data_IF_640953341829
#
_entry.id   IF_640953341829
#
_cell.length_a   1.000
_cell.length_b   1.000
_cell.length_c   1.000
_cell.angle_alpha   90.00
_cell.angle_beta   90.00
_cell.angle_gamma   90.00
#
_symmetry.space_group_name_H-M   'P 1'
#
loop_
_entity.id
_entity.type
_entity.pdbx_description
1 polymer ?
#
# COMPACT_ATOMS: atom_id res chain seq x y z
N UNK A 1 36.02 -20.10 8.26
CA UNK A 1 34.69 -20.67 7.67
C UNK A 1 33.53 -19.69 8.30
N UNK A 2 33.25 -19.90 10.10
CA UNK A 2 32.61 -19.51 10.84
C UNK A 2 32.51 -17.43 10.77
N UNK A 3 33.37 -17.06 10.23
CA UNK A 3 32.69 -15.47 10.31
C UNK A 3 31.92 -15.51 8.81
N UNK A 4 32.01 -15.59 8.02
CA UNK A 4 31.01 -16.04 6.62
C UNK A 4 29.57 -17.10 7.06
N UNK A 5 29.47 -17.93 7.99
CA UNK A 5 28.54 -18.31 8.11
C UNK A 5 27.45 -16.98 9.05
N UNK A 6 28.57 -16.68 10.03
CA UNK A 6 27.54 -15.37 10.89
C UNK A 6 26.97 -14.22 10.01
N UNK A 7 27.79 -13.32 9.16
CA UNK A 7 27.94 -12.89 8.13
C UNK A 7 26.57 -12.81 7.11
N UNK A 8 26.40 -14.13 6.67
CA UNK A 8 25.37 -14.58 5.94
C UNK A 8 24.15 -14.47 6.63
N UNK A 9 24.24 -15.07 8.30
CA UNK A 9 22.73 -15.12 8.69
C UNK A 9 22.08 -13.88 9.55
N UNK A 10 23.02 -12.74 9.84
CA UNK A 10 22.64 -11.21 10.10
C UNK A 10 22.51 -10.89 8.75
N UNK A 11 22.97 -10.93 7.49
CA UNK A 11 21.94 -10.44 5.84
C UNK A 11 20.81 -11.10 5.42
N UNK A 12 20.49 -12.43 6.14
CA UNK A 12 19.19 -12.57 5.82
C UNK A 12 18.01 -12.10 6.72
N UNK A 13 19.01 -12.32 8.26
CA UNK A 13 17.73 -11.68 9.42
C UNK A 13 17.34 -10.14 8.78
N UNK A 14 18.48 -9.11 8.61
CA UNK A 14 17.99 -7.96 7.79
C UNK A 14 16.83 -7.59 7.03
N UNK A 15 16.85 -8.85 5.49
CA UNK A 15 16.30 -8.76 4.78
C UNK A 15 14.74 -9.39 5.21
N UNK A 16 14.68 -10.42 5.87
CA UNK A 16 13.68 -10.50 6.35
C UNK A 16 12.45 -9.56 6.95
N UNK A 17 13.19 -8.91 7.77
CA UNK A 17 12.76 -7.32 9.18
C UNK A 17 12.42 -6.34 7.60
N UNK A 18 12.77 -6.18 6.43
CA UNK A 18 12.63 -5.10 5.64
C UNK A 18 11.47 -6.13 4.38
N UNK A 19 11.02 -7.20 4.58
CA UNK A 19 10.17 -8.00 3.97
C UNK A 19 8.91 -7.88 5.28
N UNK A 20 9.02 -7.96 5.98
CA UNK A 20 7.41 -7.77 7.04
C UNK A 20 7.46 -6.28 7.19
N UNK A 21 8.52 -5.44 7.18
CA UNK A 21 8.38 -3.70 7.20
C UNK A 21 7.23 -3.38 5.82
N UNK A 22 7.71 -3.81 4.58
CA UNK A 22 6.86 -3.59 3.85
C UNK A 22 5.49 -4.38 3.42
N UNK A 23 5.47 -5.37 3.99
CA UNK A 23 4.18 -5.91 4.74
C UNK A 23 3.04 -5.28 5.57
N UNK A 24 3.69 -4.54 6.66
CA UNK A 24 2.65 -4.02 7.31
C UNK A 24 2.37 -3.01 6.76
N UNK A 25 3.30 -2.14 6.14
CA UNK A 25 2.85 -0.95 5.20
C UNK A 25 1.81 -1.30 3.82
N UNK A 26 1.62 -2.09 3.68
CA UNK A 26 1.02 -2.69 2.56
C UNK A 26 -0.54 -2.96 3.07
N UNK A 27 -0.66 -3.59 4.44
CA UNK A 27 -1.51 -3.67 5.29
C UNK A 27 -2.41 -2.11 5.86
N UNK A 28 -1.35 -1.19 5.97
CA UNK A 28 -1.81 -0.07 6.49
C UNK A 28 -2.42 0.62 4.89
N UNK A 29 -1.74 0.69 4.40
CA UNK A 29 -2.59 1.46 3.02
C UNK A 29 -3.93 1.01 2.63
N UNK A 30 -3.72 -0.78 2.91
CA UNK A 30 -5.40 -1.72 2.60
C UNK A 30 -6.74 -0.85 3.50
N UNK A 31 -5.98 -0.98 4.99
CA UNK A 31 -7.26 0.00 6.01
C UNK A 31 -7.26 1.39 4.65
N UNK A 32 -6.09 2.38 4.83
CA UNK A 32 -6.57 3.70 4.12
C UNK A 32 -7.98 3.47 2.84
N UNK A 33 -7.16 2.47 2.10
CA UNK A 33 -8.51 2.50 0.87
C UNK A 33 -9.46 1.59 1.51
N UNK A 34 -9.69 1.32 2.21
CA UNK A 34 -10.89 0.83 2.92
C UNK A 34 -11.56 1.89 3.72
N UNK A 35 -11.10 2.50 4.15
CA UNK A 35 -11.45 3.67 5.15
C UNK A 35 -12.50 4.70 3.75
N UNK A 36 -11.53 5.26 2.69
CA UNK A 36 -12.50 5.72 1.78
C UNK A 36 -13.70 5.05 0.81
N UNK A 37 -13.27 4.04 0.86
CA UNK A 37 -14.38 3.27 -0.16
C UNK A 37 -15.39 3.40 0.96
N UNK A 38 -15.66 2.83 2.32
CA UNK A 38 -16.82 2.71 3.13
C UNK A 38 -17.00 4.54 2.83
N UNK A 39 -16.20 5.32 3.35
CA UNK A 39 -17.03 6.71 3.36
C UNK A 39 -17.61 6.97 2.18
N UNK A 40 -16.91 6.58 0.64
CA UNK A 40 -18.02 7.10 -0.51
C UNK A 40 -19.16 5.94 -0.58
N UNK A 41 -19.45 4.75 -0.19
CA UNK A 41 -20.47 4.02 -0.03
C UNK A 41 -21.60 4.55 0.82
N UNK A 42 -21.38 4.82 2.03
CA UNK A 42 -21.90 5.11 3.44
C UNK A 42 -22.32 6.48 3.21
N UNK A 43 -21.55 7.46 3.08
CA UNK A 43 -21.54 8.56 3.44
C UNK A 43 -22.13 9.56 2.38
N UNK A 44 -21.23 9.19 1.07
CA UNK A 44 -21.40 9.79 -0.11
C UNK A 44 -22.53 9.35 -1.02
N UNK A 45 -22.95 7.92 -0.98
CA UNK A 45 -24.06 7.55 -1.79
C UNK A 45 -25.41 6.98 -1.39
N UNK A 46 -25.37 6.07 -0.23
CA UNK A 46 -26.10 5.19 0.73
C UNK A 46 -27.72 6.55 1.45
N UNK A 47 -26.09 7.41 2.01
CA UNK A 47 -27.27 8.52 2.89
C UNK A 47 -27.85 9.10 2.20
N UNK A 48 -27.07 10.01 1.22
CA UNK A 48 -28.01 11.01 0.21
C UNK A 48 -29.47 10.10 -0.55
N UNK A 49 -29.33 8.80 -0.81
CA UNK A 49 -30.70 8.06 -1.87
C UNK A 49 -31.36 7.85 -0.49
N UNK A 50 -30.99 7.92 0.71
CA UNK A 50 -31.99 7.15 2.23
C UNK A 50 -32.78 8.46 1.86
N UNK A 51 -32.01 9.77 2.06
CA UNK A 51 -32.63 10.91 2.07
C UNK A 51 -33.78 11.68 0.99
N UNK A 52 -33.46 11.50 -0.21
CA UNK A 52 -34.26 11.43 -1.58
C UNK A 52 -35.34 10.21 -1.12
N UNK A 53 -35.40 9.05 -1.27
CA UNK A 53 -36.27 8.45 -0.70
C UNK A 53 -37.51 8.58 0.10
N UNK A 54 -36.60 8.55 1.99
CA UNK A 54 -37.97 9.25 2.66
C UNK A 54 -38.08 10.65 2.36
N UNK A 55 -38.06 11.96 1.11
CA UNK A 55 -38.85 12.94 0.77
C UNK A 55 -39.63 12.67 -0.57
N UNK A 56 -39.55 11.82 -1.25
CA UNK A 56 -40.11 11.36 -2.54
C UNK A 56 -41.85 10.92 -2.25
N UNK A 57 -42.18 9.98 -1.40
CA UNK A 57 -43.77 10.41 -0.99
C UNK A 57 -44.35 11.88 -0.65
N UNK A 58 -43.62 12.84 -0.42
CA UNK A 58 -44.25 13.92 -0.43
C UNK A 58 -44.05 14.83 -1.41
N UNK A 59 -43.64 14.77 -2.43
CA UNK A 59 -43.69 15.46 -3.67
C UNK A 59 -45.44 15.55 -4.49
N UNK A 60 -45.46 16.29 -4.41
CA UNK A 60 -46.79 16.71 -4.62
C UNK A 60 -47.16 16.88 -6.44
N UNK A 61 -46.24 17.41 -6.58
CA UNK A 61 -46.18 18.15 -8.19
C UNK A 61 -44.32 17.61 -9.08
N UNK A 62 -45.00 17.96 -10.16
CA UNK A 62 -43.11 17.33 -11.05
C UNK A 62 -41.96 18.62 -10.46
N UNK A 63 -42.54 19.72 -10.32
CA UNK A 63 -41.44 20.67 -9.46
C UNK A 63 -40.50 20.74 -8.49
N UNK A 64 -41.93 20.09 -7.73
CA UNK A 64 -41.30 19.50 -6.03
C UNK A 64 -40.14 18.45 -6.20
N UNK A 65 -40.61 17.43 -7.40
CA UNK A 65 -39.86 16.19 -7.42
C UNK A 65 -38.37 17.13 -8.32
N UNK A 66 -38.32 17.74 -8.83
CA UNK A 66 -37.48 18.23 -9.46
C UNK A 66 -36.16 18.73 -8.66
N UNK A 67 -36.91 19.95 -7.78
CA UNK A 67 -35.92 20.46 -7.09
C UNK A 67 -35.30 19.09 -6.18
N UNK A 68 -36.26 18.76 -5.50
CA UNK A 68 -35.91 17.20 -4.69
C UNK A 68 -34.58 16.33 -5.31
N UNK A 69 -34.46 16.36 -6.33
CA UNK A 69 -33.90 15.86 -7.24
C UNK A 69 -32.01 16.46 -7.19
N UNK A 70 -32.54 17.50 -7.77
CA UNK A 70 -31.50 18.62 -7.83
C UNK A 70 -30.74 18.75 -6.57
N UNK A 71 -31.37 18.73 -5.44
CA UNK A 71 -30.61 18.77 -3.92
C UNK A 71 -29.81 17.63 -3.55
N UNK A 72 -30.61 16.31 -4.21
CA UNK A 72 -30.06 14.81 -3.90
C UNK A 72 -28.34 14.84 -4.44
N UNK A 73 -28.59 15.19 -6.28
CA UNK A 73 -27.49 15.56 -6.66
C UNK A 73 -25.99 16.02 -6.10
N UNK A 74 -26.45 17.64 -5.50
CA UNK A 74 -25.74 18.65 -4.97
C UNK A 74 -25.41 18.30 -3.80
N UNK A 75 -26.03 17.09 -2.55
CA UNK A 75 -25.44 16.73 -1.88
C UNK A 75 -24.63 15.44 -2.46
N UNK A 76 -24.58 14.67 -3.31
CA UNK A 76 -23.57 13.63 -3.82
C UNK A 76 -22.57 14.84 -4.62
N UNK A 77 -22.81 15.12 -4.79
CA UNK A 77 -20.99 16.36 -5.45
C UNK A 77 -20.54 16.84 -4.12
N UNK A 78 -21.21 17.50 -3.35
CA UNK A 78 -20.29 17.71 -2.31
C UNK A 78 -19.91 16.65 -1.27
N UNK A 79 -20.42 15.33 -1.03
CA UNK A 79 -20.13 14.77 -0.14
C UNK A 79 -18.67 13.82 -0.58
N UNK A 80 -18.57 13.55 -2.07
CA UNK A 80 -18.01 12.58 -3.31
C UNK A 80 -16.96 14.40 -3.29
N UNK A 81 -16.78 15.43 -2.94
CA UNK A 81 -15.80 16.19 -2.79
C UNK A 81 -15.68 16.72 -4.26
N UNK A 82 -16.64 16.87 -5.19
CA UNK A 82 -16.40 17.11 -6.69
C UNK A 82 -16.95 18.70 -6.35
N UNK A 83 -17.02 19.72 -5.65
CA UNK A 83 -17.39 20.96 -5.82
C UNK A 83 -15.85 21.34 -4.87
N UNK A 84 -15.83 22.80 -5.98
CA UNK A 84 -14.62 23.59 -5.76
C UNK A 84 -13.92 24.07 -4.80
N UNK A 85 -14.51 24.37 -3.66
CA UNK A 85 -14.06 24.05 -2.30
C UNK A 85 -13.16 23.00 -1.30
N UNK A 86 -14.01 22.06 -2.34
CA UNK A 86 -13.55 20.64 -1.66
C UNK A 86 -12.71 19.43 -2.53
N UNK A 87 -12.65 20.24 -3.83
CA UNK A 87 -11.67 19.93 -4.56
C UNK A 87 -10.26 19.47 -4.29
N UNK A 88 -9.79 19.93 -4.13
CA UNK A 88 -8.28 19.77 -3.29
C UNK A 88 -8.21 18.79 -2.34
N UNK A 89 -9.04 18.65 -1.50
CA UNK A 89 -9.34 17.10 -0.63
C UNK A 89 -9.24 16.02 -1.79
N UNK A 90 -9.98 15.65 -2.49
CA UNK A 90 -10.01 14.99 -3.63
C UNK A 90 -8.94 14.74 -4.30
N UNK A 91 -8.50 15.64 -4.76
CA UNK A 91 -7.19 15.42 -5.77
C UNK A 91 -6.07 14.74 -4.64
N UNK A 92 -5.85 15.41 -3.15
CA UNK A 92 -4.98 14.62 -2.42
C UNK A 92 -5.36 13.01 -1.82
N UNK A 93 -6.62 13.10 -2.02
CA UNK A 93 -6.65 11.62 -1.60
C UNK A 93 -6.82 10.70 -3.00
N UNK A 94 -7.10 11.22 -3.64
CA UNK A 94 -6.71 10.10 -5.24
C UNK A 94 -5.32 10.03 -5.21
N UNK A 95 -4.46 10.98 -4.80
CA UNK A 95 -2.92 11.09 -4.83
C UNK A 95 -2.48 9.75 -3.65
N UNK A 96 -3.06 9.91 -2.78
CA UNK A 96 -2.50 9.11 -1.35
C UNK A 96 -2.94 7.32 -2.26
N UNK A 97 -4.05 7.34 -2.74
CA UNK A 97 -4.76 6.19 -3.49
C UNK A 97 -4.18 5.57 -4.46
N UNK A 98 -3.44 6.39 -5.26
CA UNK A 98 -2.76 5.94 -6.78
C UNK A 98 -1.28 5.71 -6.11
N UNK A 99 -0.20 6.33 -5.35
CA UNK A 99 0.65 6.04 -4.02
C UNK A 99 0.88 4.68 -3.63
N UNK A 100 -0.52 4.55 -3.05
CA UNK A 100 -0.82 2.91 -2.73
C UNK A 100 -1.10 1.78 -3.53
N UNK A 101 -2.09 1.98 -4.76
CA UNK A 101 -1.81 1.10 -5.94
C UNK A 101 -0.57 0.77 -6.56
N UNK A 102 0.25 1.88 -6.64
CA UNK A 102 1.79 1.56 -7.51
C UNK A 102 2.60 1.26 -6.52
N UNK A 103 2.30 0.96 -4.88
CA UNK A 103 3.31 0.21 -4.01
C UNK A 103 2.66 -0.94 -4.14
N UNK A 104 1.43 -1.09 -3.72
CA UNK A 104 1.00 -2.49 -3.98
C UNK A 104 1.30 -3.37 -5.48
N UNK A 105 1.31 -3.06 -6.19
CA UNK A 105 2.08 -3.67 -7.42
C UNK A 105 3.42 -3.87 -7.33
N UNK A 106 4.21 -2.76 -7.03
CA UNK A 106 5.55 -2.86 -7.11
C UNK A 106 6.07 -3.79 -5.49
N UNK A 107 5.06 -4.15 -4.52
CA UNK A 107 5.38 -4.80 -3.41
C UNK A 107 5.45 -6.46 -4.36
N UNK A 108 4.59 -6.56 -4.97
CA UNK A 108 4.18 -7.66 -5.52
C UNK A 108 5.44 -8.38 -6.09
N UNK A 109 5.44 -7.52 -6.89
CA UNK A 109 6.82 -7.80 -8.14
C UNK A 109 8.29 -8.24 -6.90
N UNK A 110 8.31 -6.99 -6.48
CA UNK A 110 9.62 -7.47 -4.50
C UNK A 110 9.40 -9.08 -4.24
N UNK A 111 8.42 -9.58 -3.84
CA UNK A 111 8.07 -10.34 -3.22
C UNK A 111 8.46 -11.57 -4.00
N UNK A 112 8.04 -11.83 -5.21
CA UNK A 112 8.61 -12.71 -6.58
C UNK A 112 9.66 -13.03 -6.68
N UNK A 113 10.34 -12.09 -6.60
CA UNK A 113 12.19 -11.25 -6.64
C UNK A 113 12.59 -11.87 -5.04
N UNK A 114 12.40 -11.90 -4.38
CA UNK A 114 12.86 -12.18 -2.82
C UNK A 114 12.51 -13.74 -2.98
N UNK A 115 11.71 -14.51 -3.19
CA UNK A 115 11.18 -15.65 -3.11
C UNK A 115 12.25 -16.91 -4.25
N UNK A 116 12.17 -16.07 -5.09
CA UNK A 116 13.40 -16.63 -6.59
C UNK A 116 14.97 -16.95 -6.28
N UNK A 117 15.17 -15.43 -4.99
CA UNK A 117 16.48 -15.52 -4.50
C UNK A 117 16.92 -16.61 -3.49
N UNK A 118 15.60 -16.42 -2.48
CA UNK A 118 15.80 -18.05 -1.33
C UNK A 118 15.90 -19.09 -1.93
N UNK A 119 14.80 -19.64 -2.86
CA UNK A 119 14.72 -21.02 -3.35
C UNK A 119 16.05 -21.17 -4.24
N UNK A 120 17.22 -20.37 -4.59
CA UNK A 120 17.91 -20.97 -5.16
C UNK A 120 19.34 -20.99 -4.32
N UNK A 121 19.08 -20.47 -3.07
CA UNK A 121 20.13 -20.60 -2.18
C UNK A 121 20.33 -21.65 -1.38
N UNK A 122 19.18 -22.43 -1.23
CA UNK A 122 19.03 -24.20 -0.94
C UNK A 122 19.51 -25.41 -1.50
N UNK A 123 19.45 -25.37 -3.13
CA UNK A 123 19.55 -25.94 -3.65
C UNK A 123 21.41 -26.72 -3.50
N UNK A 124 22.10 -26.16 -3.17
CA UNK A 124 23.50 -26.08 -3.12
C UNK A 124 24.21 -27.07 -2.21
N UNK A 125 23.45 -28.21 -1.59
CA UNK A 125 24.09 -29.30 -0.81
C UNK A 125 24.13 -30.51 -1.80
N UNK A 126 25.51 -30.51 -2.40
CA UNK A 126 26.19 -31.63 -2.65
C UNK A 126 25.44 -33.28 -1.71
N UNK A 127 24.70 -33.82 -2.06
CA UNK A 127 24.81 -34.76 -1.85
C UNK A 127 25.48 -35.87 -2.09
N UNK A 128 26.55 -36.22 -0.88
CA UNK A 128 27.79 -36.74 -0.84
C UNK A 128 27.27 -38.06 -0.23
N UNK A 129 27.56 -39.19 -1.26
CA UNK A 129 27.81 -40.48 -1.33
C UNK A 129 26.82 -41.69 -1.64
N UNK A 130 26.62 -42.29 -2.66
CA UNK A 130 26.25 -43.23 -2.94
C UNK A 130 26.74 -44.39 -4.33
N UNK A 131 27.75 -44.89 -4.27
CA UNK A 131 29.04 -45.80 -5.32
C UNK A 131 27.99 -46.30 -6.38
N UNK A 132 29.11 -46.60 -7.21
CA UNK A 132 29.16 -47.43 -8.55
C UNK A 132 28.07 -47.44 -8.99
N UNK A 133 28.38 -47.67 -11.03
CA UNK A 133 28.68 -47.91 -11.71
C UNK A 133 29.32 -46.69 -12.81
N UNK A 134 30.25 -47.84 -13.61
CA UNK A 134 30.47 -47.22 -15.02
C UNK A 134 30.44 -46.63 -16.26
N UNK A 135 30.24 -45.51 -16.57
CA UNK A 135 30.53 -44.60 -18.16
C UNK A 135 29.58 -44.48 -19.20
N UNK A 136 29.53 -44.37 -20.37
CA UNK A 136 30.60 -43.06 -20.79
C UNK A 136 29.89 -41.59 -21.23
N UNK A 137 31.33 -41.22 -21.62
CA UNK A 137 31.01 -39.58 -21.96
C UNK A 137 29.58 -38.93 -23.14
N UNK A 138 29.24 -37.88 -23.00
CA UNK A 138 28.72 -36.92 -24.35
C UNK A 138 29.64 -35.66 -23.79
N UNK A 139 30.72 -34.78 -23.84
CA UNK A 139 30.67 -33.79 -24.06
C UNK A 139 29.82 -32.79 -24.96
N UNK A 140 29.61 -31.97 -23.63
CA UNK A 140 28.96 -30.69 -23.70
C UNK A 140 29.20 -29.58 -23.19
N UNK A 141 29.94 -28.79 -24.17
CA UNK A 141 30.64 -27.35 -24.13
C UNK A 141 30.41 -26.40 -22.84
N UNK A 142 31.29 -26.05 -21.95
CA UNK A 142 31.86 -25.56 -20.87
C UNK A 142 30.98 -24.06 -22.02
N UNK A 143 29.83 -23.37 -21.85
CA UNK A 143 29.22 -22.10 -21.85
C UNK A 143 29.65 -21.22 -20.05
N UNK A 144 30.80 -21.15 -20.05
CA UNK A 144 31.69 -19.67 -19.38
C UNK A 144 30.63 -18.66 -19.20
N UNK A 145 29.86 -18.20 -18.10
CA UNK A 145 28.70 -17.34 -18.19
C UNK A 145 28.28 -17.45 -16.25
N UNK A 146 29.11 -17.79 -15.49
CA UNK A 146 29.40 -17.95 -14.31
C UNK A 146 30.10 -16.57 -13.66
N UNK A 147 29.38 -15.39 -14.03
CA UNK A 147 30.40 -14.27 -13.38
C UNK A 147 29.42 -12.81 -12.98
N UNK A 148 28.53 -12.81 -13.58
CA UNK A 148 27.46 -11.54 -13.45
C UNK A 148 25.69 -11.31 -13.33
N UNK A 149 25.72 -12.38 -12.61
CA UNK A 149 24.10 -12.93 -12.45
C UNK A 149 23.67 -12.58 -11.15
N UNK A 150 25.03 -12.55 -9.98
CA UNK A 150 24.69 -12.28 -8.40
C UNK A 150 24.80 -10.74 -8.76
N UNK A 151 25.34 -9.87 -8.93
CA UNK A 151 25.49 -8.58 -9.02
C UNK A 151 24.16 -7.52 -8.97
N UNK A 152 24.41 -8.17 -10.18
CA UNK A 152 22.36 -7.16 -11.17
C UNK A 152 21.04 -7.51 -10.07
N UNK A 153 21.46 -8.75 -9.56
CA UNK A 153 19.85 -9.46 -8.83
C UNK A 153 19.70 -8.60 -7.71
N UNK A 154 20.58 -8.38 -6.53
CA UNK A 154 21.06 -8.00 -5.63
C UNK A 154 20.46 -6.41 -6.11
N UNK A 155 21.48 -5.58 -6.86
CA UNK A 155 21.08 -4.55 -7.39
C UNK A 155 19.41 -4.04 -7.40
N UNK A 156 18.73 -4.95 -8.39
CA UNK A 156 17.76 -4.93 -8.82
C UNK A 156 16.55 -4.88 -7.28
N UNK A 157 16.87 -5.57 -6.19
CA UNK A 157 15.67 -6.12 -5.17
C UNK A 157 16.53 -4.73 -3.60
N UNK A 158 17.55 -4.22 -3.80
CA UNK A 158 18.26 -2.35 -3.42
C UNK A 158 17.17 -1.72 -4.29
N UNK A 159 17.03 -1.77 -5.47
CA UNK A 159 16.31 -0.58 -6.46
C UNK A 159 14.80 -0.76 -6.05
N UNK A 160 14.52 -2.00 -5.87
CA UNK A 160 13.03 -2.05 -5.68
C UNK A 160 12.39 -1.57 -4.34
N UNK A 161 13.02 -2.39 -3.50
CA UNK A 161 13.20 -1.81 -1.61
C UNK A 161 12.93 0.00 -2.00
N UNK A 162 14.03 0.64 -2.25
CA UNK A 162 13.97 2.06 -2.61
C UNK A 162 13.11 2.40 -3.24
N UNK A 163 11.92 2.27 -4.10
CA UNK A 163 11.29 2.39 -4.76
C UNK A 163 9.87 2.24 -4.16
N UNK A 164 9.71 1.47 -3.42
CA UNK A 164 8.47 1.20 -2.01
C UNK A 164 8.90 1.82 -1.07
N UNK A 165 10.02 2.40 -0.53
CA UNK A 165 10.23 3.93 0.83
C UNK A 165 9.82 4.71 0.30
N UNK A 166 10.22 5.28 -1.42
CA UNK A 166 9.58 6.34 -1.61
C UNK A 166 8.24 6.44 -2.03
N UNK A 167 7.45 5.41 -2.32
CA UNK A 167 6.39 5.31 -2.49
C UNK A 167 5.38 5.31 -1.40
N UNK A 168 5.74 4.96 -0.49
CA UNK A 168 5.02 4.70 0.88
C UNK A 168 5.10 6.39 1.32
N UNK A 169 6.08 6.84 1.10
CA UNK A 169 6.62 8.18 1.66
C UNK A 169 5.71 9.31 0.77
N UNK A 170 5.14 9.04 -0.62
CA UNK A 170 4.27 9.86 -1.46
C UNK A 170 2.88 9.86 -0.37
N UNK A 171 2.61 8.42 -0.55
CA UNK A 171 1.49 8.25 0.18
C UNK A 171 1.21 9.05 1.56
N UNK A 172 2.22 8.89 2.24
CA UNK A 172 1.93 9.27 3.63
C UNK A 172 2.68 10.84 3.45
N UNK A 173 2.87 11.50 2.91
CA UNK A 173 3.00 12.94 1.99
C UNK A 173 1.32 13.14 1.64
N UNK A 174 0.84 12.50 0.90
CA UNK A 174 -0.38 12.98 0.53
C UNK A 174 -1.44 12.71 1.52
N UNK A 175 -1.03 12.04 2.22
CA UNK A 175 -2.24 12.02 3.75
C UNK A 175 -1.82 12.87 5.07
N UNK A 176 -0.65 13.49 4.86
CA UNK A 176 -0.24 14.30 5.44
C UNK A 176 -0.70 15.87 4.83
N UNK A 177 -1.47 15.67 3.94
CA UNK A 177 -2.43 17.17 3.22
C UNK A 177 -3.62 16.93 3.47
N UNK A 178 -4.46 15.67 3.00
CA UNK A 178 -5.12 15.34 3.13
C UNK A 178 -6.17 15.72 4.72
N UNK A 179 -5.42 15.05 5.80
CA UNK A 179 -6.01 14.81 6.98
C UNK A 179 -6.50 16.57 7.85
N UNK A 180 -5.51 17.54 7.26
CA UNK A 180 -5.68 18.74 7.99
C UNK A 180 -6.66 19.47 7.35
N UNK A 181 -6.97 19.37 6.28
CA UNK A 181 -8.27 19.84 5.06
C UNK A 181 -9.88 18.84 5.75
N UNK A 182 -9.27 17.69 6.08
CA UNK A 182 -10.52 17.13 6.39
C UNK A 182 -10.73 17.38 8.26
N UNK A 183 -9.79 17.79 8.94
CA UNK A 183 -10.11 18.42 10.41
C UNK A 183 -10.85 19.83 10.07
N UNK A 184 -10.42 20.78 8.97
CA UNK A 184 -11.04 22.29 9.03
C UNK A 184 -12.39 22.20 8.52
N UNK A 185 -12.89 20.99 7.42
CA UNK A 185 -13.88 21.16 7.70
C UNK A 185 -15.45 20.87 8.19
N UNK A 186 -14.21 19.63 9.23
CA UNK A 186 -15.66 19.30 10.66
C UNK A 186 -15.02 20.39 12.00
N UNK A 187 -13.70 20.93 11.85
CA UNK A 187 -14.28 22.78 12.77
C UNK A 187 -15.06 23.46 12.60
N UNK A 188 -14.88 23.95 11.15
CA UNK A 188 -16.02 24.81 10.61
C UNK A 188 -17.73 24.42 10.32
N UNK A 189 -17.94 23.02 10.97
CA UNK A 189 -19.17 22.18 11.33
C UNK A 189 -19.86 22.53 10.03
N UNK A 190 -19.04 22.54 8.47
CA UNK A 190 -19.36 22.87 7.45
C UNK A 190 -19.24 21.81 6.64
N UNK A 191 -18.84 20.21 6.98
CA UNK A 191 -18.93 19.13 6.73
C UNK A 191 -18.74 17.88 7.79
N UNK A 192 -19.93 17.83 8.66
CA UNK A 192 -19.78 16.73 9.76
C UNK A 192 -19.63 15.24 9.20
N UNK A 193 -20.08 15.37 8.28
CA UNK A 193 -20.41 13.75 7.49
C UNK A 193 -19.13 13.14 6.95
N UNK A 194 -17.53 14.01 7.23
CA UNK A 194 -15.93 13.45 7.06
C UNK A 194 -15.51 13.13 8.23
N UNK A 195 -16.31 13.02 9.01
CA UNK A 195 -15.72 12.93 10.94
C UNK A 195 -15.43 11.58 10.71
N UNK A 196 -16.45 10.79 10.54
CA UNK A 196 -16.22 9.08 10.36
C UNK A 196 -14.25 8.92 9.15
N UNK A 197 -14.23 8.87 8.20
CA UNK A 197 -13.43 9.06 7.54
C UNK A 197 -11.87 9.77 7.98
N UNK A 198 -11.93 11.00 8.40
CA UNK A 198 -11.18 11.78 8.86
C UNK A 198 -10.30 10.91 10.71
N UNK A 199 -11.66 10.37 11.35
CA UNK A 199 -11.29 9.17 12.54
C UNK A 199 -10.15 7.80 12.36
N UNK A 200 -10.85 7.93 11.14
CA UNK A 200 -9.97 6.25 10.56
C UNK A 200 -8.55 6.25 10.02
N UNK A 201 -8.64 7.97 9.04
CA UNK A 201 -7.43 7.93 8.04
C UNK A 201 -6.41 8.37 9.54
N UNK A 202 -6.88 9.13 10.61
CA UNK A 202 -6.05 9.35 11.45
C UNK A 202 -5.28 8.40 12.34
N UNK A 203 -6.43 7.41 12.44
CA UNK A 203 -5.75 6.08 13.49
C UNK A 203 -5.20 5.32 12.73
N UNK A 204 -5.22 5.58 11.49
CA UNK A 204 -4.24 4.59 10.54
C UNK A 204 -2.94 5.32 10.33
N UNK A 205 -3.09 6.47 10.01
CA UNK A 205 -1.58 7.14 10.07
C UNK A 205 -1.26 7.56 11.01
N UNK A 206 -1.67 7.36 12.30
CA UNK A 206 -0.80 6.95 13.98
C UNK A 206 -0.62 5.74 14.31
N UNK A 207 -1.02 5.15 13.91
CA UNK A 207 -0.97 3.62 14.14
C UNK A 207 0.30 3.25 13.14
N UNK A 208 0.45 3.76 11.75
CA UNK A 208 1.80 3.56 10.58
C UNK A 208 2.81 4.15 11.41
N UNK A 209 2.95 5.27 12.29
CA UNK A 209 3.99 5.93 13.43
C UNK A 209 4.66 5.34 14.60
N UNK A 210 3.62 4.04 14.75
CA UNK A 210 4.42 3.42 15.51
C UNK A 210 4.40 1.74 15.30
N UNK A 211 4.05 1.58 14.26
CA UNK A 211 4.74 0.33 13.81
C UNK A 211 6.16 0.44 13.22
N UNK A 212 6.07 1.52 12.38
CA UNK A 212 7.72 2.02 11.62
C UNK A 212 8.71 2.21 12.60
N UNK A 213 8.11 2.97 14.11
CA UNK A 213 9.41 3.06 14.94
C UNK A 213 9.36 2.14 15.94
N UNK A 214 8.79 1.03 15.79
CA UNK A 214 9.42 -0.62 16.26
C UNK A 214 10.10 -1.16 15.34
N UNK A 215 10.04 -1.38 14.31
CA UNK A 215 10.94 -2.11 13.27
C UNK A 215 12.50 -1.28 13.30
N UNK A 216 12.13 0.47 12.92
CA UNK A 216 13.49 1.24 12.72
C UNK A 216 14.08 1.12 13.93
N UNK A 217 13.94 0.92 15.53
CA UNK A 217 13.83 0.37 16.63
C UNK A 217 15.37 -0.87 16.94
N UNK A 218 14.32 -1.70 16.17
CA UNK A 218 14.83 -3.27 16.25
C UNK A 218 16.73 -3.35 14.97
N UNK A 219 16.69 -2.37 13.91
CA UNK A 219 17.33 -2.54 12.89
C UNK A 219 18.83 -2.02 14.02
N UNK A 220 19.71 -3.03 13.69
CA UNK A 220 20.87 -2.50 14.51
C UNK A 220 21.62 -1.11 14.29
N UNK A 221 21.54 0.03 14.97
CA UNK A 221 22.39 1.28 14.81
C UNK A 221 23.86 0.67 14.76
N UNK A 222 24.32 0.70 13.11
CA UNK A 222 25.88 0.87 12.57
C UNK A 222 26.59 1.91 13.94
#
# INVERSE_FOLDING_TARGET
MLLHAQRNRSSSEGELDKRHLQHCRLFAFLRVARAVRNYAVTQALVKPWAALEARLPLCDSLRSFIRLHEAYLDLILERCFLLPRTRQTLAYLLDALQAGIAFSQRYGEYVIQFDDRSGRSSDGAPETNGGFTQGPSAAREEEDGGGNRGEGRDEACRESLKKLDELWHDLVSALGFVIPLLKEMVRSRSAVYVNELLTELEFNHFFERQETWRVERRAPRV
#
